data_IF_792875156831
#
_entry.id   IF_792875156831
#
_cell.length_a   1.000
_cell.length_b   1.000
_cell.length_c   1.000
_cell.angle_alpha   90.00
_cell.angle_beta   90.00
_cell.angle_gamma   90.00
#
_symmetry.space_group_name_H-M   'P 1'
#
loop_
_entity.id
_entity.type
_entity.pdbx_description
1 polymer ?
#
# COMPACT_ATOMS: atom_id res chain seq x y z
N UNK A 1 -30.87 -13.27 10.84
CA UNK A 1 -32.89 -12.93 10.48
C UNK A 1 -32.72 -14.53 10.90
N UNK A 2 -33.26 -14.65 12.19
CA UNK A 2 -33.67 -16.22 12.50
C UNK A 2 -33.33 -17.25 12.13
N UNK A 3 -32.53 -17.94 13.20
CA UNK A 3 -32.94 -19.40 13.76
C UNK A 3 -34.20 -19.95 14.20
N UNK A 4 -34.64 -20.92 12.94
CA UNK A 4 -35.06 -21.73 13.37
C UNK A 4 -34.80 -23.02 13.74
N UNK A 5 -34.32 -23.14 15.45
CA UNK A 5 -35.09 -24.49 15.52
C UNK A 5 -35.96 -25.29 15.75
N UNK A 6 -36.16 -26.15 15.33
CA UNK A 6 -37.33 -26.93 15.31
C UNK A 6 -36.98 -28.20 15.83
N UNK A 7 -37.95 -27.84 16.83
CA UNK A 7 -38.01 -28.98 18.19
C UNK A 7 -38.98 -29.98 18.06
N UNK A 8 -38.76 -31.65 18.01
CA UNK A 8 -39.15 -31.71 18.57
C UNK A 8 -40.49 -32.58 18.10
N UNK A 9 -40.72 -33.77 17.13
CA UNK A 9 -41.78 -34.79 17.15
C UNK A 9 -41.50 -35.83 17.62
N UNK A 10 -41.59 -36.17 18.49
CA UNK A 10 -41.13 -37.45 19.28
C UNK A 10 -42.88 -37.88 19.41
N UNK A 11 -43.65 -38.38 18.49
CA UNK A 11 -44.27 -39.65 18.38
C UNK A 11 -44.86 -40.49 19.47
N UNK A 12 -45.23 -40.33 20.54
CA UNK A 12 -46.10 -41.12 21.32
C UNK A 12 -45.74 -42.53 20.92
N UNK A 13 -45.02 -43.45 21.62
CA UNK A 13 -45.37 -45.04 21.35
C UNK A 13 -46.21 -45.58 22.09
N UNK A 14 -47.76 -45.82 21.35
CA UNK A 14 -48.20 -46.34 22.30
C UNK A 14 -47.79 -47.93 22.67
N UNK A 15 -48.70 -48.39 23.40
CA UNK A 15 -48.53 -49.44 24.35
C UNK A 15 -48.72 -50.58 23.80
N UNK A 16 -47.74 -51.51 23.20
CA UNK A 16 -47.16 -52.73 22.88
C UNK A 16 -46.21 -53.23 23.53
N UNK A 17 -46.06 -54.29 24.84
CA UNK A 17 -45.25 -54.46 25.63
C UNK A 17 -44.19 -55.34 24.64
N UNK A 18 -42.91 -55.25 23.87
CA UNK A 18 -41.87 -55.39 23.25
C UNK A 18 -41.69 -56.94 23.71
N UNK A 19 -41.96 -58.01 22.77
CA UNK A 19 -41.17 -59.10 22.91
C UNK A 19 -40.00 -59.70 23.65
N UNK A 20 -39.73 -60.10 24.64
CA UNK A 20 -38.37 -60.10 25.48
C UNK A 20 -37.46 -61.50 25.12
N UNK A 21 -36.58 -61.25 25.08
CA UNK A 21 -35.54 -62.47 24.94
C UNK A 21 -35.97 -63.99 25.94
N UNK A 22 -35.93 -64.65 25.56
CA UNK A 22 -36.41 -66.63 25.86
C UNK A 22 -35.11 -66.83 27.19
N UNK A 23 -35.26 -66.53 28.15
CA UNK A 23 -34.13 -67.01 29.06
C UNK A 23 -34.61 -68.45 29.56
N UNK A 24 -34.30 -69.57 29.20
CA UNK A 24 -34.10 -70.91 30.44
C UNK A 24 -32.92 -71.44 30.95
N UNK A 25 -33.12 -71.47 32.31
CA UNK A 25 -31.87 -72.50 32.76
C UNK A 25 -32.19 -74.06 32.71
N UNK A 26 -31.10 -74.76 32.55
CA UNK A 26 -30.81 -76.33 32.40
C UNK A 26 -32.24 -77.25 33.18
N UNK A 27 -32.02 -76.74 34.21
CA UNK A 27 -32.76 -77.35 35.06
C UNK A 27 -34.11 -77.42 34.43
N UNK A 28 -34.66 -76.02 34.11
CA UNK A 28 -36.58 -75.70 33.53
C UNK A 28 -36.65 -76.09 32.08
N UNK A 29 -35.40 -76.70 31.54
CA UNK A 29 -35.31 -77.31 29.87
C UNK A 29 -35.47 -78.49 30.13
N UNK A 30 -34.97 -78.89 31.00
CA UNK A 30 -35.34 -80.63 31.17
C UNK A 30 -36.67 -81.24 32.36
N UNK A 31 -37.13 -80.11 32.53
CA UNK A 31 -38.59 -80.18 33.37
C UNK A 31 -39.67 -79.83 32.06
N UNK A 32 -39.99 -79.64 31.21
CA UNK A 32 -40.59 -78.68 30.41
C UNK A 32 -41.17 -79.76 30.00
N UNK A 33 -43.05 -79.62 29.56
CA UNK A 33 -43.45 -80.06 28.62
C UNK A 33 -43.41 -79.17 26.75
N UNK A 34 -43.98 -80.53 26.15
CA UNK A 34 -43.35 -79.71 24.86
C UNK A 34 -44.25 -78.51 24.39
N UNK A 35 -45.17 -78.46 24.92
CA UNK A 35 -46.10 -77.13 24.56
C UNK A 35 -45.69 -75.92 24.98
N UNK A 36 -44.69 -76.13 26.63
CA UNK A 36 -44.47 -74.67 27.07
C UNK A 36 -42.49 -74.32 26.57
N UNK A 37 -42.15 -75.63 25.57
CA UNK A 37 -40.85 -75.50 24.82
C UNK A 37 -41.20 -74.61 23.56
N UNK A 38 -42.58 -75.43 22.93
CA UNK A 38 -43.22 -74.40 21.64
C UNK A 38 -43.86 -73.44 22.20
N UNK A 39 -44.13 -72.91 23.12
CA UNK A 39 -44.79 -71.58 23.47
C UNK A 39 -43.18 -70.40 23.45
N UNK A 40 -42.43 -71.42 24.16
CA UNK A 40 -41.16 -70.56 24.43
C UNK A 40 -39.88 -69.98 22.79
N UNK A 41 -40.13 -70.85 22.22
CA UNK A 41 -39.77 -71.07 20.76
C UNK A 41 -40.41 -70.01 19.91
N UNK A 42 -41.75 -69.81 20.23
CA UNK A 42 -42.81 -69.22 19.34
C UNK A 42 -42.36 -67.61 20.04
N UNK A 43 -42.29 -67.32 21.32
CA UNK A 43 -41.52 -66.58 21.70
C UNK A 43 -40.42 -65.69 21.45
N UNK A 44 -39.73 -66.60 21.05
CA UNK A 44 -38.12 -66.66 20.58
C UNK A 44 -37.87 -65.83 19.28
N UNK A 45 -38.43 -66.45 18.47
CA UNK A 45 -39.00 -65.81 16.69
C UNK A 45 -39.40 -65.11 16.84
N UNK A 46 -40.36 -64.31 17.50
CA UNK A 46 -40.95 -62.88 17.56
C UNK A 46 -39.97 -62.01 18.42
N UNK A 47 -38.91 -62.38 19.51
CA UNK A 47 -38.08 -61.55 19.38
C UNK A 47 -37.13 -61.32 18.56
N UNK A 48 -36.46 -62.08 17.87
CA UNK A 48 -35.77 -62.01 16.78
C UNK A 48 -36.55 -61.21 15.46
N UNK A 49 -37.90 -61.59 15.25
CA UNK A 49 -38.54 -60.20 14.39
C UNK A 49 -38.08 -58.96 14.54
N UNK A 50 -38.64 -58.35 15.94
CA UNK A 50 -38.83 -57.90 16.45
C UNK A 50 -36.88 -56.42 16.41
N UNK A 51 -35.60 -57.68 16.71
CA UNK A 51 -34.51 -57.44 16.43
C UNK A 51 -34.12 -57.16 15.05
N UNK A 52 -34.51 -58.01 14.21
CA UNK A 52 -34.17 -57.66 12.67
C UNK A 52 -35.06 -56.58 12.38
N UNK A 53 -36.51 -56.17 12.90
CA UNK A 53 -37.21 -55.09 12.33
C UNK A 53 -37.03 -53.86 13.08
N UNK A 54 -35.68 -53.74 14.02
CA UNK A 54 -35.33 -52.69 15.08
C UNK A 54 -33.74 -52.39 14.17
N UNK A 55 -32.98 -53.30 14.02
CA UNK A 55 -31.61 -53.06 13.03
C UNK A 55 -32.23 -52.71 11.74
N UNK A 56 -32.81 -53.21 11.09
CA UNK A 56 -33.43 -52.70 9.58
C UNK A 56 -33.63 -51.35 9.83
N UNK A 57 -34.75 -51.12 10.78
CA UNK A 57 -34.50 -49.30 11.21
C UNK A 57 -33.46 -48.72 11.63
N UNK A 58 -32.63 -49.50 12.63
CA UNK A 58 -31.20 -48.50 12.82
C UNK A 58 -30.38 -47.72 11.59
N UNK A 59 -30.60 -49.08 10.78
CA UNK A 59 -29.62 -49.03 9.57
C UNK A 59 -29.96 -47.77 8.43
N UNK A 60 -31.00 -47.97 8.64
CA UNK A 60 -32.33 -46.79 7.58
C UNK A 60 -31.61 -45.16 8.16
N UNK A 61 -32.29 -45.34 10.03
CA UNK A 61 -31.77 -44.49 10.56
C UNK A 61 -30.46 -43.68 10.38
N UNK A 62 -29.37 -44.58 10.45
CA UNK A 62 -27.84 -44.34 10.22
C UNK A 62 -27.40 -43.63 9.01
N UNK A 63 -28.12 -44.60 7.71
CA UNK A 63 -28.04 -44.08 6.63
C UNK A 63 -28.75 -42.27 6.33
N UNK A 64 -29.92 -42.40 6.82
CA UNK A 64 -30.26 -40.30 6.82
C UNK A 64 -29.04 -39.87 7.37
N UNK A 65 -28.91 -40.33 8.39
CA UNK A 65 -28.17 -39.09 9.93
C UNK A 65 -26.93 -39.20 8.51
N UNK A 66 -26.15 -40.21 7.64
CA UNK A 66 -25.01 -39.85 7.56
C UNK A 66 -25.43 -39.01 5.98
N UNK A 67 -26.72 -38.90 5.62
CA UNK A 67 -26.67 -38.12 4.19
C UNK A 67 -26.88 -36.48 4.78
N UNK A 68 -27.64 -36.63 5.99
CA UNK A 68 -27.61 -35.07 6.56
C UNK A 68 -26.34 -34.72 7.21
N UNK A 69 -25.47 -35.51 7.51
CA UNK A 69 -23.76 -35.27 7.86
C UNK A 69 -23.42 -34.12 6.99
N UNK A 70 -23.03 -35.08 5.27
CA UNK A 70 -22.54 -34.62 4.52
C UNK A 70 -23.26 -33.47 3.69
N UNK A 71 -24.45 -33.51 3.69
CA UNK A 71 -25.50 -32.02 3.57
C UNK A 71 -24.84 -31.11 4.05
N UNK A 72 -24.85 -31.31 5.63
CA UNK A 72 -24.12 -29.98 6.16
C UNK A 72 -22.76 -29.72 5.89
N UNK A 73 -22.37 -30.62 5.90
CA UNK A 73 -20.34 -30.27 6.02
C UNK A 73 -20.52 -29.96 4.10
N UNK A 74 -21.12 -30.33 3.26
CA UNK A 74 -21.02 -29.67 2.13
C UNK A 74 -21.42 -28.10 2.22
N UNK A 75 -22.78 -27.78 2.89
CA UNK A 75 -23.37 -26.20 3.16
C UNK A 75 -22.43 -25.46 4.03
N UNK A 76 -21.88 -26.35 4.84
CA UNK A 76 -20.50 -25.13 5.85
C UNK A 76 -19.59 -25.14 4.70
N UNK A 77 -18.62 -25.67 4.07
CA UNK A 77 -18.04 -25.36 3.29
C UNK A 77 -18.23 -24.64 2.12
N UNK A 78 -19.15 -24.49 1.67
CA UNK A 78 -19.71 -23.22 0.55
C UNK A 78 -20.19 -21.91 1.05
N UNK A 79 -20.19 -22.18 2.55
CA UNK A 79 -20.68 -20.85 3.08
C UNK A 79 -19.32 -19.96 3.61
N UNK A 80 -18.62 -21.23 4.08
CA UNK A 80 -16.89 -20.75 4.55
C UNK A 80 -16.45 -20.28 2.93
N UNK A 81 -16.64 -21.11 1.74
CA UNK A 81 -15.86 -20.29 0.51
C UNK A 81 -16.54 -18.73 0.49
N UNK A 82 -18.17 -18.46 0.14
CA UNK A 82 -18.56 -17.55 0.32
C UNK A 82 -18.60 -16.18 1.30
N UNK A 83 -18.20 -16.55 2.00
CA UNK A 83 -17.61 -15.67 3.83
C UNK A 83 -16.23 -15.26 2.98
N UNK A 84 -15.36 -15.97 2.63
CA UNK A 84 -13.76 -16.00 1.82
C UNK A 84 -13.94 -14.79 1.14
N UNK A 85 -15.14 -14.81 0.41
CA UNK A 85 -15.09 -14.27 -1.12
C UNK A 85 -15.78 -12.69 -0.47
N UNK A 86 -16.44 -12.37 0.06
CA UNK A 86 -16.86 -11.30 1.07
C UNK A 86 -15.81 -10.97 1.54
N UNK A 87 -15.01 -11.39 2.79
CA UNK A 87 -14.22 -10.64 2.99
C UNK A 87 -13.21 -9.79 2.04
N UNK A 88 -12.58 -10.91 0.90
CA UNK A 88 -11.53 -10.08 0.01
C UNK A 88 -12.67 -9.10 -0.05
N UNK A 89 -13.91 -9.10 -1.01
CA UNK A 89 -14.28 -7.47 -1.23
C UNK A 89 -14.33 -6.08 -0.83
N UNK A 90 -14.57 -7.02 0.43
CA UNK A 90 -14.72 -5.77 1.30
C UNK A 90 -13.51 -5.11 2.14
N UNK A 91 -12.23 -5.82 1.94
CA UNK A 91 -11.17 -5.78 1.93
C UNK A 91 -10.53 -4.34 0.56
N UNK A 92 -11.09 -5.23 -0.51
CA UNK A 92 -10.80 -3.90 -1.68
C UNK A 92 -11.49 -2.64 -1.17
N UNK A 93 -12.99 -2.85 -0.96
CA UNK A 93 -13.35 -1.65 -0.50
C UNK A 93 -12.80 -0.73 0.54
N UNK A 94 -12.11 -1.60 1.31
CA UNK A 94 -11.66 -0.83 2.15
C UNK A 94 -10.42 0.21 2.05
N UNK A 95 -9.81 -0.61 0.75
CA UNK A 95 -8.62 -0.25 0.34
C UNK A 95 -8.89 1.30 -0.87
N UNK A 96 -10.20 1.09 -1.56
CA UNK A 96 -10.70 2.26 -2.52
C UNK A 96 -10.99 3.30 -1.35
N UNK A 97 -11.46 3.08 -0.24
CA UNK A 97 -11.61 4.35 0.21
C UNK A 97 -10.41 4.35 0.71
N UNK A 98 -9.31 4.02 1.20
CA UNK A 98 -8.32 4.92 2.01
C UNK A 98 -7.25 5.48 0.86
N UNK A 99 -7.21 4.89 -0.44
CA UNK A 99 -7.19 5.55 -1.98
C UNK A 99 -7.72 7.06 -1.57
N UNK A 100 -8.99 7.15 -1.58
CA UNK A 100 -9.87 8.26 -2.14
C UNK A 100 -9.48 9.35 -0.55
N UNK A 101 -9.42 8.73 0.27
CA UNK A 101 -9.28 9.49 1.52
C UNK A 101 -7.75 10.36 1.28
N UNK A 102 -6.81 9.37 0.72
CA UNK A 102 -5.48 9.69 0.12
C UNK A 102 -5.50 10.80 -0.33
N UNK A 103 -6.02 10.76 -1.38
CA UNK A 103 -6.38 11.90 -2.69
C UNK A 103 -7.07 13.44 -2.12
N UNK A 104 -8.10 12.47 -1.36
CA UNK A 104 -9.14 14.09 -0.42
C UNK A 104 -7.83 14.63 0.33
N UNK A 105 -6.68 13.98 1.18
CA UNK A 105 -5.51 14.66 1.48
C UNK A 105 -4.53 15.63 0.90
N UNK A 106 -4.42 15.11 0.32
CA UNK A 106 -3.18 15.57 -1.32
C UNK A 106 -3.86 16.79 -1.63
N UNK A 107 -5.03 16.59 -2.23
CA UNK A 107 -6.11 18.26 -2.75
C UNK A 107 -5.65 19.05 -1.66
N UNK A 108 -6.41 18.74 -0.04
CA UNK A 108 -6.48 19.85 0.83
C UNK A 108 -4.83 20.17 1.05
N UNK A 109 -3.96 19.34 1.02
CA UNK A 109 -2.71 19.45 1.12
C UNK A 109 -1.47 20.95 -0.20
N UNK A 110 -2.24 20.31 -1.44
CA UNK A 110 -1.96 21.25 -2.45
C UNK A 110 -2.99 22.70 -2.47
N UNK A 111 -4.02 22.42 -1.97
CA UNK A 111 -4.76 23.89 -1.60
C UNK A 111 -4.27 24.54 -0.78
N UNK A 112 -3.75 23.83 0.53
CA UNK A 112 -3.23 24.77 1.56
C UNK A 112 -2.01 25.36 0.89
N UNK A 113 -1.41 25.85 -0.12
CA UNK A 113 -0.02 26.59 -0.55
C UNK A 113 -0.87 27.76 -1.41
N UNK A 114 -2.27 27.92 -1.79
CA UNK A 114 -3.14 29.18 -1.70
C UNK A 114 -3.24 29.86 -0.60
N UNK A 115 -2.47 30.07 0.29
CA UNK A 115 -2.64 30.65 1.00
C UNK A 115 -4.09 31.24 2.05
N UNK A 116 -4.06 30.18 2.61
CA UNK A 116 -4.96 29.42 4.38
C UNK A 116 -6.12 30.06 4.53
N UNK A 117 -7.46 30.22 2.94
CA UNK A 117 -8.60 30.44 3.00
C UNK A 117 -9.12 29.42 2.67
N UNK A 118 -9.95 28.67 3.72
CA UNK A 118 -10.80 27.38 3.27
C UNK A 118 -11.66 28.41 2.20
N UNK A 119 -11.51 28.72 1.25
CA UNK A 119 -12.59 28.91 0.26
C UNK A 119 -13.97 27.77 0.28
N UNK A 120 -15.09 28.46 1.14
CA UNK A 120 -16.39 28.35 1.57
C UNK A 120 -17.28 27.83 -0.27
N UNK A 121 -16.41 28.26 -0.98
CA UNK A 121 -17.17 28.44 -2.09
C UNK A 121 -16.51 26.95 -3.09
N UNK A 122 -18.26 26.20 -3.23
CA UNK A 122 -17.55 24.87 -4.42
C UNK A 122 -16.75 25.52 -5.57
N UNK A 123 -15.80 24.59 -5.95
CA UNK A 123 -14.50 25.03 -7.11
C UNK A 123 -15.38 25.46 -8.70
N UNK A 124 -16.61 24.71 -8.76
CA UNK A 124 -17.23 25.11 -9.50
C UNK A 124 -18.03 26.69 -9.52
N UNK A 125 -18.31 27.26 -8.86
CA UNK A 125 -18.45 28.13 -8.26
C UNK A 125 -17.49 29.22 -7.97
N UNK A 126 -16.10 28.83 -7.87
CA UNK A 126 -15.04 29.54 -7.77
C UNK A 126 -14.66 30.49 -9.32
N UNK A 127 -14.57 28.91 -10.07
CA UNK A 127 -14.51 29.29 -11.34
C UNK A 127 -15.14 30.31 -12.13
N UNK A 128 -16.46 30.38 -11.83
CA UNK A 128 -17.84 30.82 -12.34
C UNK A 128 -17.17 32.50 -12.13
N UNK A 129 -16.91 32.82 -10.78
CA UNK A 129 -16.77 33.89 -9.76
C UNK A 129 -15.38 34.54 -10.52
N UNK A 130 -14.17 34.03 -11.16
CA UNK A 130 -13.24 33.88 -11.58
C UNK A 130 -13.67 34.82 -13.11
N UNK A 131 -14.26 34.02 -13.60
CA UNK A 131 -14.77 34.20 -15.25
C UNK A 131 -15.62 35.31 -15.30
N UNK A 132 -16.35 35.90 -14.43
CA UNK A 132 -17.48 37.21 -14.51
C UNK A 132 -16.61 38.30 -13.69
N UNK A 133 -15.63 37.71 -12.99
CA UNK A 133 -14.29 39.17 -12.49
C UNK A 133 -13.50 39.65 -13.91
N UNK A 134 -13.08 38.55 -14.83
CA UNK A 134 -12.48 38.99 -15.64
C UNK A 134 -13.24 39.05 -17.04
N UNK A 135 -14.45 38.96 -17.22
CA UNK A 135 -15.46 39.81 -17.81
C UNK A 135 -15.60 40.92 -17.92
N UNK A 136 -16.37 41.19 -16.67
CA UNK A 136 -15.88 42.94 -15.83
C UNK A 136 -14.94 43.24 -16.18
N UNK A 137 -13.87 42.75 -15.62
CA UNK A 137 -12.33 43.86 -16.16
C UNK A 137 -12.48 43.66 -17.61
N UNK A 138 -12.67 42.79 -18.69
CA UNK A 138 -12.64 42.81 -20.41
C UNK A 138 -13.47 43.92 -20.66
N UNK A 139 -15.14 44.26 -19.72
CA UNK A 139 -15.99 44.87 -20.34
C UNK A 139 -15.32 46.24 -20.13
N UNK A 140 -15.02 46.89 -18.56
CA UNK A 140 -14.23 47.99 -18.49
C UNK A 140 -13.38 48.97 -19.15
N UNK A 141 -12.46 47.65 -19.33
CA UNK A 141 -11.39 47.94 -20.20
C UNK A 141 -11.69 48.72 -21.96
N UNK A 142 -12.84 47.14 -22.40
CA UNK A 142 -13.52 48.04 -23.82
C UNK A 142 -13.83 49.23 -23.74
N UNK A 143 -14.83 49.80 -22.61
CA UNK A 143 -15.48 50.80 -22.48
C UNK A 143 -14.52 52.02 -22.14
N UNK A 144 -13.60 51.96 -21.58
CA UNK A 144 -12.76 52.63 -21.26
C UNK A 144 -11.80 53.12 -22.77
N UNK A 145 -11.52 52.42 -23.64
CA UNK A 145 -11.19 52.46 -25.18
C UNK A 145 -12.31 53.17 -26.38
N UNK A 146 -13.18 52.56 -25.88
CA UNK A 146 -14.50 53.23 -26.70
C UNK A 146 -14.19 54.69 -26.23
N UNK A 147 -14.26 54.74 -25.23
CA UNK A 147 -14.35 55.94 -24.22
C UNK A 147 -13.37 57.04 -24.64
N UNK A 148 -12.38 56.57 -24.59
CA UNK A 148 -10.66 57.18 -25.07
C UNK A 148 -10.99 57.59 -26.77
N UNK A 149 -11.24 56.15 -27.65
CA UNK A 149 -11.32 56.70 -29.10
C UNK A 149 -12.08 57.50 -29.03
N UNK A 150 -13.66 58.03 -28.26
CA UNK A 150 -14.68 58.98 -28.64
C UNK A 150 -14.04 60.12 -28.08
N UNK A 151 -13.16 60.29 -27.30
CA UNK A 151 -12.48 61.76 -26.81
C UNK A 151 -11.39 62.09 -27.59
N UNK A 152 -10.55 60.76 -27.95
CA UNK A 152 -9.76 60.90 -29.34
C UNK A 152 -9.86 61.58 -30.49
N UNK A 153 -10.94 62.13 -30.70
CA UNK A 153 -11.21 62.98 -31.72
C UNK A 153 -11.60 64.57 -31.77
N UNK A 154 -11.50 64.79 -30.14
CA UNK A 154 -11.32 65.96 -29.46
C UNK A 154 -9.70 66.08 -29.51
N UNK A 155 -8.80 65.37 -30.27
CA UNK A 155 -7.12 65.77 -29.57
C UNK A 155 -6.97 66.30 -30.91
N UNK A 156 -5.68 67.81 -29.89
CA UNK A 156 -5.12 68.60 -30.40
C UNK A 156 -3.95 68.72 -30.04
N UNK A 157 -2.84 68.50 -30.91
CA UNK A 157 -1.49 68.41 -30.41
C UNK A 157 -1.14 69.12 -29.76
N UNK A 158 -1.00 70.43 -29.52
CA UNK A 158 -0.95 71.59 -29.05
C UNK A 158 -1.53 71.60 -27.76
N UNK A 159 -2.82 71.13 -27.41
CA UNK A 159 -3.26 70.83 -25.84
C UNK A 159 -1.90 70.58 -25.11
N UNK A 160 -2.44 70.73 -23.49
CA UNK A 160 -1.23 70.44 -22.39
C UNK A 160 -2.00 68.35 -22.32
N UNK A 161 -2.96 68.33 -22.62
CA UNK A 161 -2.97 66.71 -22.98
C UNK A 161 -2.11 66.00 -23.70
N UNK A 162 -2.77 66.80 -24.86
CA UNK A 162 -1.53 66.49 -26.82
C UNK A 162 0.05 66.23 -26.38
N UNK A 163 0.38 67.26 -25.27
CA UNK A 163 1.86 67.29 -25.25
C UNK A 163 2.40 66.08 -24.09
N UNK A 164 1.53 66.12 -23.28
CA UNK A 164 2.10 65.14 -22.63
C UNK A 164 1.92 63.40 -23.15
N UNK A 165 0.86 63.13 -23.95
CA UNK A 165 0.73 62.13 -24.64
C UNK A 165 1.88 61.63 -25.40
N UNK A 166 2.31 62.73 -26.32
CA UNK A 166 3.46 63.01 -27.61
C UNK A 166 4.81 62.63 -26.92
N UNK A 167 5.07 63.23 -25.75
CA UNK A 167 6.11 63.31 -24.65
C UNK A 167 6.42 61.50 -24.26
N UNK A 168 5.22 60.68 -23.69
CA UNK A 168 5.04 59.53 -23.16
C UNK A 168 5.64 58.79 -25.03
N UNK A 169 4.63 59.23 -26.42
CA UNK A 169 5.23 58.41 -27.10
C UNK A 169 6.47 58.50 -27.55
N UNK A 170 7.27 59.83 -27.41
CA UNK A 170 8.57 59.64 -27.68
C UNK A 170 9.62 58.52 -26.62
N UNK A 171 8.97 58.57 -25.55
CA UNK A 171 9.47 58.02 -24.36
C UNK A 171 9.71 56.41 -24.68
N UNK A 172 8.58 56.20 -25.25
CA UNK A 172 8.25 54.37 -25.33
C UNK A 172 8.73 53.94 -26.58
N UNK A 173 9.13 55.15 -27.79
CA UNK A 173 9.86 54.55 -28.72
C UNK A 173 11.59 54.69 -28.51
N UNK A 174 11.67 55.50 -27.45
CA UNK A 174 13.37 55.37 -26.97
C UNK A 174 13.71 54.10 -26.33
N UNK A 175 12.48 53.74 -25.28
CA UNK A 175 12.77 52.27 -24.56
C UNK A 175 12.46 51.31 -25.52
N UNK A 176 11.42 51.11 -26.57
CA UNK A 176 11.95 50.22 -27.75
C UNK A 176 13.01 50.25 -28.55
N UNK A 177 13.85 51.25 -28.65
CA UNK A 177 15.03 51.63 -29.08
C UNK A 177 16.22 50.61 -28.39
N UNK A 178 16.18 51.03 -27.44
CA UNK A 178 16.69 50.55 -25.96
C UNK A 178 16.80 48.90 -26.04
N UNK A 179 15.69 48.13 -25.92
CA UNK A 179 15.42 46.73 -25.96
C UNK A 179 15.95 46.42 -27.07
N UNK A 180 15.81 46.93 -28.41
CA UNK A 180 16.33 46.71 -29.56
C UNK A 180 17.70 46.87 -28.96
N UNK A 181 17.98 47.67 -29.10
CA UNK A 181 19.79 47.96 -28.74
C UNK A 181 20.07 47.00 -28.18
N UNK A 182 19.47 46.54 -26.87
CA UNK A 182 20.06 45.17 -25.75
C UNK A 182 19.83 44.36 -26.56
N UNK A 183 18.65 43.38 -27.22
CA UNK A 183 18.69 42.35 -27.92
C UNK A 183 19.55 42.30 -29.05
N UNK A 184 19.63 43.17 -29.83
CA UNK A 184 21.21 43.36 -30.86
C UNK A 184 22.29 42.66 -30.61
N UNK A 185 22.51 43.37 -28.72
CA UNK A 185 23.77 43.17 -28.32
C UNK A 185 24.10 42.03 -28.24
N UNK A 186 23.65 40.67 -28.06
CA UNK A 186 23.57 39.20 -28.32
C UNK A 186 23.74 38.64 -26.91
N UNK A 187 23.73 39.84 -25.83
CA UNK A 187 23.90 39.13 -24.82
C UNK A 187 23.43 38.38 -23.59
N UNK A 188 21.92 38.69 -24.19
CA UNK A 188 20.54 37.49 -23.76
C UNK A 188 21.09 36.09 -24.43
N UNK A 189 21.48 36.11 -25.96
CA UNK A 189 21.38 35.06 -26.40
C UNK A 189 23.00 34.06 -26.11
N UNK A 190 24.01 35.00 -25.98
CA UNK A 190 24.99 34.43 -24.87
C UNK A 190 24.46 33.64 -23.60
N UNK A 191 23.83 34.25 -22.64
CA UNK A 191 23.61 34.03 -21.67
C UNK A 191 22.85 32.70 -21.23
N UNK A 192 21.53 32.51 -22.43
CA UNK A 192 20.50 31.44 -22.87
C UNK A 192 21.80 29.87 -23.22
N UNK A 193 22.69 30.62 -24.11
CA UNK A 193 23.81 29.44 -24.45
C UNK A 193 24.52 28.89 -23.00
N UNK A 194 25.26 30.00 -21.99
CA UNK A 194 25.49 29.41 -20.74
C UNK A 194 24.93 28.50 -20.10
N UNK A 195 23.32 29.14 -20.22
CA UNK A 195 22.67 28.48 -19.13
C UNK A 195 22.47 27.39 -19.81
N UNK A 196 22.02 26.90 -21.03
CA UNK A 196 22.28 25.83 -21.14
C UNK A 196 23.14 24.60 -21.20
N UNK A 197 24.28 25.29 -21.37
CA UNK A 197 25.75 24.33 -21.44
C UNK A 197 26.10 23.62 -19.87
N UNK A 198 24.95 24.77 -19.43
CA UNK A 198 25.41 24.52 -17.80
C UNK A 198 24.64 23.43 -17.36
N UNK A 199 22.81 23.42 -17.88
CA UNK A 199 21.80 22.46 -17.58
C UNK A 199 22.73 20.87 -17.74
N UNK A 200 23.31 20.94 -19.20
CA UNK A 200 23.78 19.78 -19.99
C UNK A 200 24.71 19.08 -18.81
N UNK A 201 25.70 20.04 -18.25
CA UNK A 201 26.46 20.08 -17.10
C UNK A 201 26.13 19.26 -16.19
N UNK A 202 24.89 19.82 -15.98
CA UNK A 202 24.75 19.09 -14.43
C UNK A 202 23.67 17.96 -14.88
N UNK A 203 23.51 17.50 -16.21
CA UNK A 203 22.38 16.73 -16.32
C UNK A 203 23.69 15.44 -16.80
N UNK A 204 24.59 15.23 -17.02
CA UNK A 204 25.39 14.32 -17.08
C UNK A 204 26.48 14.38 -15.90
N UNK A 205 26.14 14.94 -14.76
CA UNK A 205 26.99 14.89 -13.69
C UNK A 205 25.65 13.84 -12.92
N UNK A 206 24.39 14.16 -13.14
CA UNK A 206 23.58 13.40 -12.22
C UNK A 206 23.21 12.10 -13.22
N UNK A 207 23.84 11.76 -14.16
CA UNK A 207 23.58 10.86 -14.76
C UNK A 207 24.88 9.43 -14.49
N UNK A 208 26.11 10.04 -14.45
CA UNK A 208 27.26 9.58 -13.72
C UNK A 208 27.43 8.86 -12.25
N UNK A 209 26.79 9.64 -11.90
CA UNK A 209 25.56 9.26 -10.47
C UNK A 209 25.26 8.64 -10.10
N UNK A 210 24.22 8.22 -10.82
CA UNK A 210 22.98 7.17 -11.45
C UNK A 210 23.54 5.85 -11.36
N UNK A 211 24.79 6.40 -12.44
CA UNK A 211 25.70 4.63 -13.07
C UNK A 211 26.11 4.60 -12.04
N UNK A 212 27.02 4.95 -11.22
CA UNK A 212 27.94 4.71 -10.08
C UNK A 212 27.13 4.27 -9.34
N UNK A 213 26.14 4.74 -8.71
CA UNK A 213 25.23 3.95 -7.97
C UNK A 213 24.50 2.94 -8.03
N UNK A 214 24.09 1.95 -9.32
CA UNK A 214 23.81 1.29 -9.84
C UNK A 214 25.17 0.20 -9.59
N UNK A 215 26.54 0.62 -9.67
CA UNK A 215 27.51 -0.37 -10.05
C UNK A 215 27.85 -0.57 -8.67
N UNK A 216 27.74 0.44 -7.73
CA UNK A 216 27.54 0.39 -6.04
C UNK A 216 26.97 -0.68 -5.45
N UNK A 217 25.45 -0.64 -6.17
CA UNK A 217 24.38 -1.92 -5.84
C UNK A 217 25.15 -3.34 -5.95
N UNK A 218 25.45 -3.25 -7.12
CA UNK A 218 26.09 -4.95 -7.99
C UNK A 218 26.85 -4.82 -7.14
N UNK A 219 28.17 -4.33 -6.58
CA UNK A 219 29.31 -4.59 -5.84
C UNK A 219 28.54 -5.31 -4.46
N UNK A 220 27.74 -4.35 -3.83
CA UNK A 220 26.73 -4.80 -2.81
C UNK A 220 26.39 -5.84 -2.61
N UNK A 221 25.36 -6.72 -3.87
CA UNK A 221 24.97 -8.26 -4.33
C UNK A 221 26.12 -8.85 -4.27
N UNK A 222 27.00 -8.50 -4.72
CA UNK A 222 28.00 -9.80 -4.87
C UNK A 222 28.81 -9.73 -3.68
N UNK A 223 29.27 -8.94 -2.58
CA UNK A 223 29.53 -9.03 -1.49
C UNK A 223 28.62 -9.48 -0.56
N UNK A 224 27.23 -9.69 -0.73
CA UNK A 224 26.53 -10.36 -0.37
C UNK A 224 26.80 -11.95 -0.86
N UNK A 225 26.44 -12.24 -1.96
CA UNK A 225 26.68 -13.54 -2.35
C UNK A 225 27.98 -14.46 -2.10
N UNK A 226 28.93 -13.48 -1.98
CA UNK A 226 30.32 -14.51 -1.44
C UNK A 226 30.26 -14.10 -0.08
N UNK A 227 29.92 -13.76 1.05
CA UNK A 227 29.46 -13.91 2.16
C UNK A 227 28.63 -15.11 2.50
N UNK A 228 27.73 -15.28 2.29
CA UNK A 228 26.85 -16.37 1.80
C UNK A 228 27.92 -17.86 1.53
N UNK A 229 28.12 -17.83 0.50
CA UNK A 229 29.53 -18.64 -0.02
C UNK A 229 30.45 -19.06 1.20
N UNK A 230 30.72 -17.70 1.92
CA UNK A 230 31.62 -18.29 2.63
C UNK A 230 31.31 -18.94 4.47
N UNK A 231 30.19 -18.20 4.79
CA UNK A 231 28.90 -19.06 5.62
C UNK A 231 28.44 -20.08 5.33
N UNK A 232 28.66 -20.47 4.32
CA UNK A 232 28.25 -22.34 4.21
C UNK A 232 29.33 -22.75 4.02
N UNK A 233 30.63 -22.52 3.53
CA UNK A 233 32.02 -23.21 3.74
C UNK A 233 32.01 -23.32 4.88
N UNK A 234 31.90 -22.38 6.39
CA UNK A 234 32.45 -22.49 7.57
C UNK A 234 31.56 -23.37 8.41
N UNK A 235 30.32 -23.54 8.02
CA UNK A 235 29.28 -24.54 8.33
C UNK A 235 29.46 -25.95 8.01
N UNK A 236 29.97 -25.89 6.89
CA UNK A 236 30.43 -27.39 6.37
C UNK A 236 31.75 -27.53 6.90
N UNK A 237 32.97 -27.01 7.26
CA UNK A 237 34.34 -27.40 7.76
C UNK A 237 33.95 -27.63 9.23
N UNK A 238 32.73 -26.91 9.88
CA UNK A 238 32.25 -27.23 11.72
C UNK A 238 31.59 -28.05 11.78
N UNK A 239 31.03 -28.78 10.14
CA UNK A 239 30.35 -30.16 10.45
C UNK A 239 31.25 -31.43 9.90
N UNK A 240 32.09 -30.84 9.57
CA UNK A 240 33.05 -32.37 9.26
C UNK A 240 34.12 -32.37 10.26
N UNK A 241 34.54 -30.94 11.28
CA UNK A 241 35.43 -30.93 12.43
C UNK A 241 34.63 -31.99 13.41
N UNK A 242 33.02 -31.85 13.62
CA UNK A 242 32.07 -32.39 14.66
C UNK A 242 32.25 -33.62 14.59
N UNK A 243 32.02 -33.64 13.37
CA UNK A 243 32.39 -35.61 12.90
C UNK A 243 33.35 -36.63 13.30
N UNK A 244 34.34 -35.61 12.65
CA UNK A 244 36.22 -36.09 13.21
C UNK A 244 36.12 -36.45 14.41
N UNK A 245 35.89 -35.34 15.31
CA UNK A 245 36.04 -35.20 17.04
C UNK A 245 34.68 -36.13 17.23
N UNK A 246 33.88 -36.72 16.87
CA UNK A 246 32.71 -37.56 17.42
C UNK A 246 32.78 -38.49 17.50
N UNK A 247 34.22 -39.16 16.59
CA UNK A 247 35.01 -40.34 16.25
C UNK A 247 36.29 -40.61 17.45
N UNK A 248 36.72 -39.89 18.09
CA UNK A 248 37.75 -39.83 18.92
C UNK A 248 37.20 -39.45 20.59
N UNK A 249 36.83 -40.42 21.35
CA UNK A 249 37.13 -39.99 22.91
C UNK A 249 38.46 -41.31 23.35
N UNK A 250 39.63 -40.38 23.30
CA UNK A 250 40.52 -40.83 24.24
C UNK A 250 42.22 -39.59 24.19
N UNK A 251 42.08 -39.11 24.83
CA UNK A 251 43.38 -39.21 25.56
C UNK A 251 43.84 -37.59 25.46
N UNK A 252 45.17 -37.22 25.87
CA UNK A 252 45.02 -35.71 26.09
C UNK A 252 46.24 -35.11 25.44
N UNK A 253 46.77 -33.78 25.61
CA UNK A 253 47.72 -32.88 25.84
C UNK A 253 49.18 -32.84 25.34
N UNK A 254 49.33 -32.12 24.27
CA UNK A 254 50.73 -31.31 24.58
C UNK A 254 50.61 -29.87 23.42
N UNK A 255 50.72 -28.55 23.92
CA UNK A 255 51.95 -27.84 23.54
C UNK A 255 52.02 -27.08 22.32
N UNK A 256 51.98 -26.30 22.35
CA UNK A 256 52.45 -25.10 21.89
C UNK A 256 52.25 -23.58 20.86
N UNK A 257 52.14 -23.06 21.66
CA UNK A 257 52.25 -20.99 21.91
C UNK A 257 51.92 -21.07 20.17
N UNK A 258 51.08 -19.79 20.35
CA UNK A 258 51.48 -18.20 19.75
C UNK A 258 50.83 -17.03 20.10
N UNK A 259 51.49 -16.27 20.50
CA UNK A 259 51.26 -15.05 21.51
C UNK A 259 50.59 -13.67 20.73
N UNK A 260 49.24 -13.27 21.66
CA UNK A 260 49.17 -12.03 21.22
C UNK A 260 48.72 -11.54 20.17
N UNK A 261 47.12 -10.60 20.12
CA UNK A 261 46.81 -9.27 20.24
C UNK A 261 45.70 -9.52 20.80
N UNK A 262 44.74 -8.26 21.17
CA UNK A 262 44.43 -8.38 22.01
C UNK A 262 42.76 -7.96 21.46
N UNK A 263 41.67 -8.23 22.42
CA UNK A 263 40.65 -8.28 22.16
C UNK A 263 39.80 -6.49 22.18
N UNK A 264 39.26 -6.15 21.34
CA UNK A 264 37.68 -5.18 21.38
C UNK A 264 36.81 -5.39 20.84
N UNK A 265 35.13 -6.07 21.34
CA UNK A 265 33.96 -6.56 21.15
C UNK A 265 33.92 -4.82 21.50
N UNK A 266 33.14 -4.15 20.55
CA UNK A 266 31.46 -4.19 20.76
C UNK A 266 31.13 -3.09 19.27
N UNK A 267 29.87 -2.96 19.42
CA UNK A 267 28.97 -2.36 17.95
C UNK A 267 28.86 -0.98 18.31
N UNK A 268 28.74 -0.41 16.86
CA UNK A 268 28.50 0.61 17.17
C UNK A 268 27.57 1.02 15.99
N UNK A 269 25.63 1.31 16.00
CA UNK A 269 24.64 2.00 15.46
C UNK A 269 25.13 2.56 14.41
N UNK A 270 24.00 1.90 13.26
CA UNK A 270 23.56 2.82 11.94
C UNK A 270 23.05 4.30 12.35
N UNK A 271 23.91 5.05 12.70
CA UNK A 271 23.42 6.41 11.87
C UNK A 271 23.95 6.85 10.53
N UNK A 272 23.15 6.83 9.90
CA UNK A 272 23.16 7.58 8.25
C UNK A 272 23.71 8.62 8.41
N UNK A 273 25.14 8.96 7.83
CA UNK A 273 25.57 10.32 8.02
C UNK A 273 24.87 11.45 6.74
N UNK A 274 24.51 12.10 6.51
CA UNK A 274 23.45 12.90 5.68
C UNK A 274 24.85 13.49 5.06
N UNK A 275 25.43 13.34 4.03
CA UNK A 275 26.48 14.20 3.38
C UNK A 275 25.73 15.51 3.40
N UNK A 276 26.43 16.35 3.98
CA UNK A 276 26.52 17.66 3.83
C UNK A 276 27.44 17.93 3.02
N UNK A 277 27.50 18.67 2.17
CA UNK A 277 28.08 19.26 1.25
C UNK A 277 28.37 20.52 1.89
N UNK A 278 29.36 21.11 2.51
CA UNK A 278 29.76 22.71 2.72
C UNK A 278 29.93 22.69 1.51
N UNK A 279 29.05 23.42 0.81
CA UNK A 279 29.78 24.76 -0.06
C UNK A 279 30.19 25.83 0.60
N UNK A 280 31.99 25.74 0.91
CA UNK A 280 32.37 27.06 0.98
C UNK A 280 32.05 28.44 0.19
N UNK A 281 30.88 29.27 0.42
CA UNK A 281 31.23 29.92 0.18
C UNK A 281 32.36 31.09 0.80
N UNK A 282 33.53 31.39 -0.68
CA UNK A 282 34.55 32.44 -0.65
C UNK A 282 33.62 33.74 -0.19
N UNK A 283 33.56 34.28 0.84
CA UNK A 283 32.80 35.58 0.99
C UNK A 283 33.96 36.85 0.22
N UNK A 284 35.20 36.30 0.18
CA UNK A 284 35.91 37.90 -0.34
C UNK A 284 35.86 37.71 -2.39
N UNK A 285 34.20 38.33 -2.38
CA UNK A 285 34.53 38.93 -3.55
C UNK A 285 33.42 40.28 -3.41
N UNK A 286 34.13 41.59 -3.22
CA UNK A 286 33.56 42.70 -2.70
C UNK A 286 32.33 42.93 -3.99
N UNK A 287 31.21 43.51 -3.73
CA UNK A 287 30.00 43.97 -4.64
C UNK A 287 30.78 45.88 -4.86
N UNK A 288 31.19 45.38 -6.38
CA UNK A 288 31.31 46.21 -6.80
C UNK A 288 30.30 47.38 -6.81
N UNK A 289 30.22 48.43 -5.45
CA UNK A 289 29.57 49.47 -5.07
C UNK A 289 29.88 50.61 -6.47
N UNK A 290 28.85 50.36 -7.43
CA UNK A 290 28.99 51.74 -8.22
C UNK A 290 28.33 53.05 -7.75
N UNK A 291 29.04 53.66 -7.23
CA UNK A 291 28.97 55.26 -6.30
C UNK A 291 28.30 55.83 -7.97
N UNK A 292 27.28 56.51 -8.38
CA UNK A 292 26.77 57.23 -9.07
C UNK A 292 27.46 58.49 -8.53
N UNK A 293 28.48 58.78 -9.29
CA UNK A 293 29.10 60.62 -8.90
C UNK A 293 27.94 60.92 -9.40
N UNK A 294 27.32 62.01 -8.41
CA UNK A 294 26.82 63.12 -8.47
C UNK A 294 28.30 64.19 -8.69
N UNK A 295 28.72 65.11 -10.06
CA UNK A 295 29.60 66.60 -9.67
C UNK A 295 28.80 67.29 -11.16
N UNK A 296 28.62 68.59 -10.72
CA UNK A 296 27.95 69.56 -10.88
C UNK A 296 28.06 70.07 -12.55
#
# INVERSE_FOLDING_TARGET
MSEEIDRHGEATCDGVTSPTRVLLTSQQLDSATIESLRASWRNQDLYIDHLETLNKQLEGNLEKAKEVEDRNKQQYAESQHREKVLVRRLAAKEQEIQDYVSQINELKSSHASLQGRPTLLDPAVNVLILRLKQELTSTKARLEETQNELSAWKFTPDSNTGKKLMAKCRLLHQENEDLGRMTSSGRIAKLEGDLALQKSFSEEVKKSQSELDEFLQELDEDVEGMQSTVLFLQRELRATHTAVNGNQASSPADKRTYSGSECSDTPVGKRRRASVLSLDYNEEEEPLTVTNGDAD
#
